data_IF_394909640796
#
_entry.id   IF_394909640796
#
_cell.length_a   1.000
_cell.length_b   1.000
_cell.length_c   1.000
_cell.angle_alpha   90.00
_cell.angle_beta   90.00
_cell.angle_gamma   90.00
#
_symmetry.space_group_name_H-M   'P 1'
#
loop_
_entity.id
_entity.type
_entity.pdbx_description
1 polymer ?
#
# COMPACT_ATOMS: atom_id res chain seq x y z
N UNK A 1 -10.98 -5.64 11.83
CA UNK A 1 -9.73 -6.43 11.07
C UNK A 1 -10.39 -7.65 10.19
N UNK A 2 -11.41 -8.43 10.63
CA UNK A 2 -11.88 -9.52 10.69
C UNK A 2 -11.70 -11.00 10.06
N UNK A 3 -9.83 -10.89 10.56
CA UNK A 3 -9.21 -11.99 10.87
C UNK A 3 -9.14 -12.43 12.05
N UNK A 4 -8.91 -13.66 12.28
CA UNK A 4 -9.12 -14.64 13.45
C UNK A 4 -7.64 -13.80 14.25
N UNK A 5 -7.77 -13.71 15.69
CA UNK A 5 -6.34 -13.51 16.44
C UNK A 5 -5.46 -14.54 16.06
N UNK A 6 -5.36 -15.80 15.74
CA UNK A 6 -3.95 -16.53 15.71
C UNK A 6 -3.60 -16.54 14.60
N UNK A 7 -3.90 -16.11 13.57
CA UNK A 7 -3.70 -15.73 12.30
C UNK A 7 -2.69 -14.56 12.05
N UNK A 8 -3.61 -13.47 13.10
CA UNK A 8 -2.19 -12.13 13.49
C UNK A 8 -1.36 -12.22 14.21
N UNK A 9 -1.43 -13.43 15.28
CA UNK A 9 -0.43 -14.00 15.75
C UNK A 9 0.75 -14.17 15.00
N UNK A 10 0.86 -14.78 13.92
CA UNK A 10 1.65 -15.37 12.78
C UNK A 10 2.66 -14.40 12.64
N UNK A 11 2.59 -13.25 13.05
CA UNK A 11 3.02 -11.92 12.98
C UNK A 11 4.66 -12.18 13.65
N UNK A 12 4.55 -12.60 14.77
CA UNK A 12 5.49 -13.21 15.90
C UNK A 12 6.79 -13.63 15.22
N UNK A 13 6.47 -14.23 13.69
CA UNK A 13 7.69 -14.87 13.14
C UNK A 13 8.69 -14.23 13.05
N UNK A 14 8.28 -13.30 12.80
CA UNK A 14 8.74 -11.66 12.50
C UNK A 14 9.89 -11.18 13.69
N UNK A 15 9.60 -11.20 14.95
CA UNK A 15 9.90 -10.47 16.29
C UNK A 15 11.39 -10.26 16.10
N UNK A 16 12.10 -10.63 15.77
CA UNK A 16 13.70 -10.38 15.63
C UNK A 16 14.04 -10.77 14.34
N UNK A 17 13.51 -11.13 13.34
CA UNK A 17 13.89 -10.98 11.60
C UNK A 17 14.87 -9.76 11.37
N UNK A 18 16.02 -10.05 10.87
CA UNK A 18 16.63 -9.04 10.14
C UNK A 18 16.03 -8.95 8.73
N UNK A 19 15.23 -8.80 8.20
CA UNK A 19 14.23 -8.93 6.99
C UNK A 19 14.07 -7.58 6.94
N UNK A 20 14.35 -6.49 6.22
CA UNK A 20 13.57 -5.29 5.83
C UNK A 20 13.01 -5.34 5.11
N UNK A 21 11.61 -5.74 4.66
CA UNK A 21 10.87 -4.96 3.07
C UNK A 21 10.83 -3.50 3.40
N UNK A 22 11.39 -3.05 2.62
CA UNK A 22 10.91 -1.69 2.02
C UNK A 22 9.82 -1.13 0.67
N UNK A 23 9.06 -0.62 1.09
CA UNK A 23 8.27 -0.22 -0.26
C UNK A 23 9.07 0.74 -1.14
N UNK A 24 8.58 1.09 -2.32
CA UNK A 24 8.59 1.61 -3.06
C UNK A 24 8.17 3.59 -2.12
N UNK A 25 8.52 4.79 -2.31
CA UNK A 25 8.13 5.71 -1.52
C UNK A 25 7.02 6.40 -2.48
N UNK A 26 5.51 6.67 -2.16
CA UNK A 26 4.43 6.69 -3.04
C UNK A 26 4.43 7.72 -4.37
N UNK A 27 5.43 8.96 -4.13
CA UNK A 27 5.97 9.61 -5.03
C UNK A 27 6.61 8.79 -6.39
N UNK A 28 7.77 8.14 -5.95
CA UNK A 28 7.98 6.74 -7.04
C UNK A 28 7.30 6.51 -7.72
N UNK A 29 5.93 5.80 -6.61
CA UNK A 29 5.13 4.97 -7.68
C UNK A 29 4.10 5.54 -8.18
N UNK A 30 4.15 6.85 -7.97
CA UNK A 30 3.33 7.55 -9.05
C UNK A 30 4.16 8.42 -9.89
N UNK A 31 4.85 8.49 -10.18
CA UNK A 31 6.21 8.92 -11.17
C UNK A 31 5.96 8.00 -12.18
N UNK A 32 6.28 6.45 -11.70
CA UNK A 32 6.39 5.55 -12.74
C UNK A 32 4.79 5.07 -13.18
N UNK A 33 3.87 5.47 -12.65
CA UNK A 33 2.37 5.52 -13.17
C UNK A 33 2.06 6.35 -14.05
N UNK A 34 2.75 7.32 -14.32
CA UNK A 34 2.07 8.72 -15.15
C UNK A 34 3.05 8.51 -16.20
N UNK A 35 3.56 7.77 -16.34
CA UNK A 35 4.60 7.22 -17.55
C UNK A 35 3.67 6.83 -18.94
N UNK A 36 2.46 5.86 -18.14
CA UNK A 36 1.86 5.06 -18.47
C UNK A 36 0.12 5.68 -18.77
N UNK A 37 -0.14 6.16 -17.81
CA UNK A 37 -1.56 6.58 -17.16
C UNK A 37 -1.86 8.14 -16.97
N UNK A 38 -2.91 8.13 -17.84
CA UNK A 38 -3.32 9.86 -17.42
C UNK A 38 -4.32 9.80 -16.18
N UNK A 39 -4.29 10.97 -15.76
CA UNK A 39 -4.91 11.21 -13.89
C UNK A 39 -4.90 10.00 -12.76
N UNK A 40 -3.44 9.84 -12.82
CA UNK A 40 -2.70 8.99 -11.68
C UNK A 40 -3.52 9.57 -10.49
N UNK A 41 -3.99 8.71 -9.13
CA UNK A 41 -4.28 9.61 -7.75
C UNK A 41 -4.07 8.96 -7.26
N UNK A 42 -3.75 9.44 -5.71
CA UNK A 42 -4.04 8.85 -4.47
C UNK A 42 -4.98 8.93 -3.39
N UNK A 43 -5.78 7.99 -3.21
CA UNK A 43 -7.22 8.24 -2.24
C UNK A 43 -6.78 7.24 -0.88
N UNK A 44 -6.94 7.96 0.32
CA UNK A 44 -6.97 7.57 1.69
C UNK A 44 -8.40 5.85 1.56
N UNK A 45 -7.70 4.96 2.23
CA UNK A 45 -9.21 3.73 2.59
C UNK A 45 -9.49 3.73 3.94
N UNK A 46 -10.85 3.70 3.52
CA UNK A 46 -11.84 3.51 5.39
C UNK A 46 -11.30 4.58 5.91
N UNK A 47 -12.18 4.41 7.58
CA UNK A 47 -12.07 4.89 8.30
C UNK A 47 -11.41 4.51 9.64
N UNK A 48 -10.89 3.43 9.25
CA UNK A 48 -10.50 2.49 10.57
C UNK A 48 -8.61 2.73 10.84
N UNK A 49 -8.38 2.59 12.32
CA UNK A 49 -6.87 2.95 12.95
C UNK A 49 -6.37 2.69 11.82
N UNK A 50 -4.74 3.20 11.18
CA UNK A 50 -3.97 3.25 10.05
C UNK A 50 -4.23 3.27 8.93
N UNK A 51 -5.47 3.22 8.52
CA UNK A 51 -6.33 3.51 7.32
C UNK A 51 -5.16 4.64 6.42
N UNK A 52 -4.55 5.65 7.03
CA UNK A 52 -3.28 6.82 6.24
C UNK A 52 -2.50 5.63 5.46
N UNK A 53 -2.09 4.15 6.45
CA UNK A 53 -1.13 3.59 6.01
C UNK A 53 -1.36 2.61 4.76
N UNK A 54 -2.23 2.50 4.64
CA UNK A 54 -2.67 2.12 3.35
C UNK A 54 -3.94 2.41 2.19
N UNK A 55 -2.65 3.58 1.27
CA UNK A 55 -3.47 4.35 0.63
C UNK A 55 -3.94 3.60 -0.62
N UNK A 56 -4.90 3.91 -1.47
CA UNK A 56 -4.82 3.50 -2.76
C UNK A 56 -4.78 4.27 -3.93
N UNK A 57 -4.10 3.41 -4.95
CA UNK A 57 -3.68 3.89 -6.07
C UNK A 57 -4.73 3.91 -7.28
N UNK A 58 -4.59 4.91 -7.56
CA UNK A 58 -6.09 5.05 -8.87
C UNK A 58 -5.61 5.43 -10.43
N UNK A 59 -5.46 4.42 -11.06
CA UNK A 59 -5.08 5.07 -12.76
C UNK A 59 -6.04 4.88 -13.43
N UNK A 60 -6.87 6.22 -13.89
CA UNK A 60 -7.73 5.77 -14.80
C UNK A 60 -7.98 5.71 -16.96
N UNK A 61 -7.11 6.15 -16.97
CA UNK A 61 -6.97 6.38 -18.33
C UNK A 61 -5.47 6.15 -18.74
N UNK A 62 -5.30 4.61 -19.73
CA UNK A 62 -4.11 4.41 -20.29
C UNK A 62 -3.69 5.54 -20.72
N UNK A 63 -2.27 6.23 -21.32
CA UNK A 63 -1.78 7.00 -22.42
C UNK A 63 -1.62 6.35 -23.58
N UNK A 64 -1.89 7.35 -25.05
CA UNK A 64 -1.73 6.83 -25.91
C UNK A 64 -0.11 6.43 -26.67
#
# INVERSE_FOLDING_TARGET
TGWDLPVIGTIDVYRNSSAIYSFAPADAVIGEAHAFFDNVGVVPTGTYGLAERCPLLVLRSPRR
#
